data_IF_212489981337
#
_entry.id   IF_212489981337
#
_cell.length_a   1.000
_cell.length_b   1.000
_cell.length_c   1.000
_cell.angle_alpha   90.00
_cell.angle_beta   90.00
_cell.angle_gamma   90.00
#
_symmetry.space_group_name_H-M   'P 1'
#
loop_
_entity.id
_entity.type
_entity.pdbx_description
1 polymer ?
#
# COMPACT_ATOMS: atom_id res chain seq x y z
N UNK A 1 16.75 -20.23 -33.26
CA UNK A 1 15.39 -20.57 -32.81
C UNK A 1 14.96 -18.73 -32.25
N UNK A 2 13.62 -18.48 -32.36
CA UNK A 2 12.81 -16.78 -31.86
C UNK A 2 13.67 -16.69 -30.19
N UNK A 3 13.05 -17.32 -29.78
CA UNK A 3 13.63 -17.77 -28.08
C UNK A 3 14.94 -17.65 -27.54
N UNK A 4 16.02 -18.34 -27.96
CA UNK A 4 17.08 -18.26 -28.24
C UNK A 4 17.71 -16.67 -28.03
N UNK A 5 17.23 -17.19 -29.76
CA UNK A 5 18.32 -15.15 -30.10
C UNK A 5 17.29 -13.97 -29.14
N UNK A 6 16.96 -13.94 -28.33
CA UNK A 6 15.93 -12.69 -27.53
C UNK A 6 17.05 -12.97 -25.83
N UNK A 7 16.95 -14.13 -25.37
CA UNK A 7 17.45 -14.44 -24.22
C UNK A 7 18.95 -14.96 -23.71
N UNK A 8 19.92 -14.24 -23.40
CA UNK A 8 21.17 -14.85 -23.19
C UNK A 8 21.44 -16.01 -22.10
N UNK A 9 20.34 -15.59 -21.14
CA UNK A 9 20.14 -17.01 -20.08
C UNK A 9 20.06 -18.24 -20.82
N UNK A 10 18.96 -18.34 -22.03
CA UNK A 10 18.71 -19.24 -22.52
C UNK A 10 19.94 -19.87 -23.01
N UNK A 11 20.63 -19.07 -24.02
CA UNK A 11 21.61 -19.47 -24.83
C UNK A 11 23.13 -19.84 -24.53
N UNK A 12 22.98 -19.44 -22.95
CA UNK A 12 24.24 -20.13 -22.12
C UNK A 12 23.32 -21.36 -22.11
N UNK A 13 22.78 -21.87 -21.28
CA UNK A 13 22.13 -23.16 -21.09
C UNK A 13 22.37 -24.23 -22.00
N UNK A 14 21.73 -23.77 -23.16
CA UNK A 14 22.32 -24.21 -24.58
C UNK A 14 23.18 -24.38 -24.61
N UNK A 15 24.32 -23.55 -24.53
CA UNK A 15 25.50 -24.10 -24.79
C UNK A 15 26.38 -24.72 -23.64
N UNK A 16 25.80 -25.01 -22.63
CA UNK A 16 25.98 -25.74 -22.01
C UNK A 16 25.60 -27.27 -21.90
N UNK A 17 24.46 -27.46 -22.17
CA UNK A 17 23.64 -28.76 -22.53
C UNK A 17 24.22 -29.29 -23.75
N UNK A 18 24.68 -28.73 -24.80
CA UNK A 18 25.24 -29.51 -25.86
C UNK A 18 26.24 -30.07 -25.79
N UNK A 19 27.11 -30.19 -24.47
CA UNK A 19 28.16 -31.14 -24.10
C UNK A 19 27.65 -32.64 -23.72
N UNK A 20 26.18 -32.90 -23.26
CA UNK A 20 25.51 -33.89 -22.29
C UNK A 20 24.37 -34.82 -23.17
N UNK A 21 24.40 -33.80 -24.86
CA UNK A 21 22.85 -34.37 -25.79
C UNK A 21 22.04 -34.76 -24.81
N UNK A 22 21.30 -33.22 -24.47
CA UNK A 22 19.89 -33.46 -23.44
C UNK A 22 19.21 -32.64 -24.41
N UNK A 23 17.94 -33.04 -25.20
CA UNK A 23 17.29 -32.25 -26.02
C UNK A 23 16.20 -31.42 -25.36
N UNK A 24 16.06 -31.08 -23.61
CA UNK A 24 15.56 -30.73 -22.72
C UNK A 24 15.74 -30.31 -21.92
N UNK A 25 15.21 -28.60 -21.53
CA UNK A 25 15.89 -27.68 -20.68
C UNK A 25 14.85 -27.35 -19.62
N UNK A 26 15.31 -27.99 -18.50
CA UNK A 26 14.48 -27.72 -17.36
C UNK A 26 14.65 -26.34 -16.65
N UNK A 27 13.79 -25.47 -17.02
CA UNK A 27 13.46 -24.23 -15.81
C UNK A 27 12.86 -24.23 -14.41
N UNK A 28 12.73 -24.46 -13.32
CA UNK A 28 12.18 -24.60 -12.35
C UNK A 28 12.03 -23.28 -11.86
N UNK A 29 12.82 -22.31 -11.70
CA UNK A 29 13.28 -21.22 -11.05
C UNK A 29 12.73 -19.72 -11.57
N UNK A 30 11.90 -19.68 -13.21
CA UNK A 30 11.85 -18.79 -13.02
C UNK A 30 10.70 -17.55 -12.41
N UNK A 31 10.98 -16.37 -12.20
CA UNK A 31 10.49 -16.13 -11.31
C UNK A 31 8.75 -15.10 -11.98
N UNK A 32 7.59 -15.26 -11.06
CA UNK A 32 6.18 -15.62 -11.94
C UNK A 32 5.90 -16.43 -12.32
N UNK A 33 6.67 -17.60 -13.13
CA UNK A 33 6.48 -18.50 -13.32
C UNK A 33 5.71 -18.73 -14.63
N UNK A 34 5.27 -19.73 -15.02
CA UNK A 34 4.75 -19.73 -16.54
C UNK A 34 3.85 -19.28 -16.56
N UNK A 35 3.25 -17.96 -16.55
CA UNK A 35 2.79 -17.35 -16.96
C UNK A 35 3.44 -16.11 -17.57
N UNK A 36 4.47 -15.82 -16.24
CA UNK A 36 5.14 -14.79 -16.75
C UNK A 36 6.23 -15.24 -18.19
N UNK A 37 6.84 -16.27 -18.14
CA UNK A 37 7.53 -16.70 -18.96
C UNK A 37 6.65 -16.93 -20.57
N UNK A 38 5.51 -17.20 -20.16
CA UNK A 38 4.80 -17.44 -21.66
C UNK A 38 4.96 -15.66 -22.18
N UNK A 39 4.31 -14.47 -21.44
CA UNK A 39 4.72 -13.85 -22.18
C UNK A 39 5.82 -13.40 -22.29
N UNK A 40 7.50 -13.67 -22.20
CA UNK A 40 8.54 -13.47 -22.63
C UNK A 40 8.77 -14.27 -23.59
N UNK A 41 8.28 -15.41 -24.26
CA UNK A 41 7.81 -16.32 -25.00
C UNK A 41 7.31 -15.84 -25.98
N UNK A 42 5.90 -15.27 -25.73
CA UNK A 42 5.34 -14.46 -26.85
C UNK A 42 5.79 -13.41 -27.28
N UNK A 43 6.61 -12.38 -26.64
CA UNK A 43 7.75 -11.34 -27.36
C UNK A 43 8.87 -11.95 -28.22
N UNK A 44 9.25 -12.95 -27.95
CA UNK A 44 10.22 -13.79 -28.56
C UNK A 44 10.13 -14.24 -29.98
N UNK A 45 8.35 -14.24 -30.01
CA UNK A 45 7.74 -15.33 -31.41
C UNK A 45 7.23 -13.62 -31.84
N UNK A 46 7.58 -12.73 -31.55
CA UNK A 46 6.86 -11.52 -32.54
C UNK A 46 5.26 -11.51 -31.84
N UNK A 47 4.95 -12.06 -31.28
CA UNK A 47 3.62 -11.40 -30.67
C UNK A 47 2.86 -10.61 -29.99
N UNK A 48 1.85 -10.37 -30.12
CA UNK A 48 1.45 -8.82 -29.49
C UNK A 48 1.44 -9.46 -27.75
N UNK A 49 2.19 -8.72 -26.63
CA UNK A 49 1.88 -9.06 -25.55
C UNK A 49 1.25 -7.94 -24.70
N UNK A 50 0.74 -8.31 -24.11
CA UNK A 50 -0.17 -7.32 -23.20
C UNK A 50 0.24 -7.33 -21.63
N UNK A 51 1.03 -6.14 -20.76
CA UNK A 51 1.23 -5.72 -19.94
C UNK A 51 0.47 -4.61 -19.07
N UNK A 52 0.41 -5.08 -17.86
CA UNK A 52 -0.71 -4.37 -16.59
C UNK A 52 -0.09 -4.21 -15.59
N UNK A 53 -0.71 -3.50 -14.80
CA UNK A 53 -0.13 -3.37 -13.54
C UNK A 53 -0.19 -4.50 -12.70
N UNK A 54 -0.84 -5.79 -12.66
CA UNK A 54 -0.94 -7.31 -12.08
C UNK A 54 0.08 -7.91 -12.95
N UNK A 55 0.82 -8.10 -13.81
CA UNK A 55 1.86 -8.67 -14.26
C UNK A 55 2.78 -8.23 -15.08
N UNK A 56 3.14 -6.88 -14.81
CA UNK A 56 4.37 -6.11 -15.16
C UNK A 56 5.58 -6.43 -14.34
N UNK A 57 5.21 -6.43 -12.83
CA UNK A 57 6.24 -6.87 -12.08
C UNK A 57 7.18 -8.52 -12.33
N UNK A 58 5.96 -8.99 -12.26
CA UNK A 58 6.54 -10.62 -12.51
C UNK A 58 7.18 -11.42 -14.19
N UNK A 59 6.33 -10.03 -14.90
CA UNK A 59 7.46 -10.12 -16.34
C UNK A 59 8.60 -9.49 -16.42
N UNK A 60 8.72 -8.36 -15.71
CA UNK A 60 10.04 -7.73 -15.67
C UNK A 60 11.05 -8.41 -14.93
N UNK A 61 10.78 -9.56 -13.98
CA UNK A 61 11.25 -10.36 -13.05
C UNK A 61 11.68 -11.73 -13.88
N UNK A 62 10.95 -12.30 -14.58
CA UNK A 62 11.33 -13.33 -15.73
C UNK A 62 11.94 -13.02 -16.50
N UNK A 63 11.46 -11.67 -17.53
CA UNK A 63 12.48 -10.82 -18.81
C UNK A 63 14.19 -10.81 -18.08
N UNK A 64 14.29 -10.46 -17.16
CA UNK A 64 15.57 -10.10 -15.67
C UNK A 64 16.28 -11.37 -15.99
N UNK A 65 15.45 -12.34 -15.62
CA UNK A 65 15.98 -14.22 -15.37
C UNK A 65 16.94 -14.73 -16.98
N UNK A 66 15.95 -13.97 -17.98
CA UNK A 66 16.14 -15.16 -18.97
C UNK A 66 16.76 -14.25 -19.87
N UNK A 67 17.56 -13.14 -18.77
CA UNK A 67 18.83 -11.92 -19.90
C UNK A 67 18.54 -11.08 -20.87
N UNK A 68 17.10 -10.76 -21.06
CA UNK A 68 15.98 -10.07 -21.99
C UNK A 68 16.83 -8.57 -21.98
N UNK A 69 17.93 -8.22 -22.30
CA UNK A 69 18.55 -6.77 -21.88
C UNK A 69 18.74 -6.04 -23.97
N UNK A 70 18.54 -4.59 -23.65
CA UNK A 70 18.69 -3.88 -24.83
C UNK A 70 19.85 -4.29 -25.68
N UNK A 71 21.10 -5.05 -25.05
CA UNK A 71 22.48 -4.95 -25.10
C UNK A 71 22.01 -6.57 -26.67
N UNK A 72 21.20 -7.38 -26.21
CA UNK A 72 21.01 -8.58 -26.79
C UNK A 72 20.56 -8.39 -27.87
N UNK A 73 19.00 -7.60 -28.27
CA UNK A 73 18.47 -7.03 -28.92
C UNK A 73 17.82 -5.67 -28.49
N UNK A 74 17.96 -4.91 -30.02
CA UNK A 74 17.78 -3.45 -29.76
C UNK A 74 16.08 -3.85 -29.42
N UNK A 75 15.68 -3.22 -28.47
CA UNK A 75 14.56 -2.94 -28.50
C UNK A 75 13.91 -4.34 -27.40
N UNK A 76 14.54 -4.96 -26.85
CA UNK A 76 14.60 -6.34 -26.30
C UNK A 76 13.57 -5.95 -25.02
N UNK A 77 12.72 -7.04 -24.40
CA UNK A 77 11.52 -7.05 -23.89
C UNK A 77 11.97 -5.98 -22.48
N UNK A 78 13.26 -6.43 -21.75
CA UNK A 78 12.69 -5.46 -20.50
C UNK A 78 13.14 -4.17 -20.53
N UNK A 79 13.74 -3.54 -21.94
CA UNK A 79 13.43 -2.14 -21.88
C UNK A 79 12.01 -1.89 -22.57
N UNK A 80 11.66 -2.41 -22.93
CA UNK A 80 9.89 -1.96 -23.47
C UNK A 80 9.04 -2.16 -22.11
N UNK A 81 9.26 -2.87 -21.59
CA UNK A 81 8.74 -3.01 -20.05
C UNK A 81 9.27 -1.39 -18.81
N UNK A 82 10.58 -1.20 -18.84
CA UNK A 82 10.87 0.05 -18.49
C UNK A 82 10.37 1.24 -19.08
N UNK A 83 10.24 1.35 -20.17
CA UNK A 83 9.40 2.32 -20.98
C UNK A 83 8.11 2.44 -20.07
N UNK A 84 7.21 1.32 -20.36
CA UNK A 84 5.79 0.87 -20.05
C UNK A 84 5.56 1.73 -18.37
N UNK A 85 6.85 1.18 -17.93
CA UNK A 85 6.84 1.86 -16.59
C UNK A 85 6.76 2.79 -16.09
N UNK A 86 7.27 4.08 -17.06
CA UNK A 86 7.88 5.61 -16.87
C UNK A 86 6.24 5.91 -17.95
N UNK A 87 5.76 5.44 -18.45
CA UNK A 87 5.27 6.02 -19.25
C UNK A 87 3.36 5.93 -18.80
N UNK A 88 3.15 4.49 -18.61
CA UNK A 88 2.07 4.12 -17.97
C UNK A 88 1.74 4.05 -16.31
N UNK A 89 2.68 3.23 -16.38
CA UNK A 89 2.19 2.90 -14.74
C UNK A 89 2.64 3.60 -13.35
N UNK A 90 3.90 4.46 -13.67
CA UNK A 90 4.24 5.39 -12.71
C UNK A 90 3.56 6.75 -13.05
N UNK A 91 2.33 6.61 -13.70
CA UNK A 91 1.63 8.11 -14.10
C UNK A 91 0.29 7.87 -14.12
N UNK A 92 -0.15 6.72 -13.74
CA UNK A 92 -1.73 6.08 -13.38
C UNK A 92 -1.65 5.90 -11.78
N UNK A 93 -2.49 7.20 -10.83
CA UNK A 93 -2.82 6.38 -9.40
C UNK A 93 -3.16 5.47 -9.14
N UNK A 94 -4.53 4.56 -10.10
CA UNK A 94 -4.68 3.33 -9.42
C UNK A 94 -3.49 2.23 -9.97
N UNK A 95 -2.75 2.79 -10.72
CA UNK A 95 -1.80 1.26 -11.71
C UNK A 95 -1.06 1.37 -10.27
N UNK A 96 0.00 2.57 -10.12
CA UNK A 96 0.82 2.16 -9.11
C UNK A 96 0.54 1.94 -7.75
N UNK A 97 -0.90 2.17 -7.25
CA UNK A 97 -1.58 1.72 -5.71
C UNK A 97 -1.51 -0.78 -6.64
N UNK A 98 -1.74 -0.55 -7.56
CA UNK A 98 -1.82 -1.83 -7.59
C UNK A 98 -0.66 -2.67 -8.05
N UNK A 99 0.56 -1.60 -8.42
CA UNK A 99 1.47 -2.67 -8.53
C UNK A 99 2.62 -2.50 -6.75
N UNK A 100 1.99 -1.64 -5.91
CA UNK A 100 2.53 -1.76 -4.42
C UNK A 100 1.78 -3.06 -3.79
N UNK A 101 0.14 -3.19 -4.26
CA UNK A 101 0.03 -4.11 -3.56
C UNK A 101 0.09 -5.72 -4.26
N UNK A 102 0.32 -5.98 -5.52
CA UNK A 102 1.09 -6.91 -6.01
C UNK A 102 2.61 -7.41 -5.85
N UNK A 103 3.24 -6.20 -5.74
CA UNK A 103 4.34 -6.54 -5.29
C UNK A 103 4.57 -7.18 -3.97
N UNK A 104 4.35 -8.64 -3.59
CA UNK A 104 4.49 -9.55 -1.74
C UNK A 104 6.30 -8.99 -1.51
N UNK A 105 6.85 -9.20 -0.39
CA UNK A 105 8.21 -9.26 -0.56
C UNK A 105 8.53 -10.03 -0.74
N UNK A 106 8.59 -10.13 -2.33
CA UNK A 106 9.32 -11.23 -3.21
C UNK A 106 10.36 -10.98 -3.52
N UNK A 107 11.75 -11.43 -2.42
CA UNK A 107 13.12 -11.46 -2.72
C UNK A 107 13.84 -10.00 -3.25
N UNK A 108 15.08 -10.29 -3.13
CA UNK A 108 15.74 -8.75 -3.45
C UNK A 108 16.22 -8.64 -4.77
N UNK A 109 15.42 -8.07 -5.38
CA UNK A 109 16.25 -7.39 -6.77
C UNK A 109 16.25 -5.94 -6.50
N UNK A 110 17.53 -5.36 -6.13
CA UNK A 110 17.69 -3.72 -6.39
C UNK A 110 16.93 -3.07 -7.13
N UNK A 111 16.56 -3.73 -8.58
CA UNK A 111 15.55 -3.27 -9.13
C UNK A 111 14.43 -3.13 -9.49
N UNK A 112 13.72 -4.02 -8.17
CA UNK A 112 12.20 -4.34 -7.85
C UNK A 112 11.91 -3.37 -6.61
N UNK A 113 13.06 -2.70 -6.03
CA UNK A 113 12.97 -2.07 -5.52
C UNK A 113 13.12 -0.53 -5.20
N UNK A 114 13.31 -0.25 -6.52
CA UNK A 114 13.61 1.19 -7.69
C UNK A 114 11.90 1.11 -8.05
N UNK A 115 11.52 0.28 -8.59
CA UNK A 115 10.36 -0.11 -9.29
C UNK A 115 9.13 0.93 -8.18
N UNK A 116 9.13 -0.08 -6.86
CA UNK A 116 8.35 0.56 -5.45
C UNK A 116 8.67 1.33 -5.13
N UNK A 117 10.08 2.33 -5.11
CA UNK A 117 10.02 3.46 -4.35
C UNK A 117 9.47 4.79 -5.77
N UNK A 118 9.49 3.97 -6.75
CA UNK A 118 9.07 5.06 -8.20
C UNK A 118 7.81 5.20 -7.78
N UNK A 119 6.81 4.32 -7.74
CA UNK A 119 5.28 4.06 -7.48
C UNK A 119 4.66 4.85 -6.23
N UNK A 120 6.06 4.71 -4.96
CA UNK A 120 5.54 5.31 -3.39
C UNK A 120 6.04 6.69 -4.07
N UNK A 121 6.57 7.29 -4.85
CA UNK A 121 6.74 8.53 -5.02
C UNK A 121 5.97 9.37 -6.24
N UNK A 122 5.45 8.54 -6.94
CA UNK A 122 4.52 8.94 -8.03
C UNK A 122 3.34 9.19 -7.42
N UNK A 123 2.75 8.39 -6.15
CA UNK A 123 1.71 8.13 -5.10
C UNK A 123 1.80 9.38 -4.33
N UNK A 124 2.76 9.70 -4.03
CA UNK A 124 3.11 10.84 -2.86
C UNK A 124 3.18 12.29 -3.84
N UNK A 125 3.91 12.20 -4.78
CA UNK A 125 3.63 13.21 -5.96
C UNK A 125 1.82 13.79 -6.17
N UNK A 126 1.16 12.74 -6.40
CA UNK A 126 -0.25 12.95 -6.92
C UNK A 126 -1.45 13.45 -5.48
N UNK A 127 -1.13 12.44 -4.56
CA UNK A 127 -1.97 12.61 -3.53
C UNK A 127 -1.68 14.54 -2.70
N UNK A 128 -0.12 14.72 -3.49
CA UNK A 128 -0.33 16.38 -3.26
C UNK A 128 -0.11 17.06 -4.03
N UNK A 129 -1.11 16.82 -5.25
CA UNK A 129 -1.23 17.84 -6.63
C UNK A 129 -2.78 18.70 -5.60
N UNK A 130 -2.90 20.00 -6.03
CA UNK A 130 -3.97 20.97 -5.74
C UNK A 130 -5.18 19.88 -6.58
N UNK A 131 -6.37 19.92 -5.38
CA UNK A 131 -7.17 19.25 -5.71
C UNK A 131 -8.21 19.56 -7.01
N UNK A 132 -7.92 21.03 -7.50
CA UNK A 132 -8.30 22.02 -8.52
C UNK A 132 -7.93 20.79 -9.88
N UNK A 133 -6.39 19.98 -9.89
CA UNK A 133 -5.91 19.74 -11.04
C UNK A 133 -5.62 18.15 -10.90
N UNK A 134 -6.59 17.28 -9.75
CA UNK A 134 -7.18 16.38 -9.78
C UNK A 134 -8.10 15.77 -11.50
N UNK A 135 -7.51 15.27 -12.18
CA UNK A 135 -8.23 14.77 -13.42
C UNK A 135 -7.88 13.02 -13.71
N UNK A 136 -7.67 12.48 -12.21
CA UNK A 136 -7.22 11.05 -12.57
C UNK A 136 -8.71 10.51 -11.79
N UNK A 137 -8.77 8.84 -12.12
CA UNK A 137 -9.56 8.38 -11.44
C UNK A 137 -9.24 7.78 -10.19
N UNK A 138 -10.18 7.57 -8.91
CA UNK A 138 -10.05 7.88 -7.95
C UNK A 138 -10.96 6.59 -7.30
N UNK A 139 -10.99 5.80 -6.26
CA UNK A 139 -12.33 5.45 -5.65
C UNK A 139 -12.51 6.37 -4.73
N UNK A 140 -14.07 6.85 -4.33
CA UNK A 140 -14.25 7.37 -3.04
C UNK A 140 -16.12 7.37 -2.91
N UNK A 141 -15.60 6.48 -1.87
CA UNK A 141 -17.35 5.84 -1.48
C UNK A 141 -17.83 6.01 0.06
N UNK A 142 -16.93 6.77 0.79
CA UNK A 142 -17.07 8.06 1.89
C UNK A 142 -18.37 8.67 1.60
N UNK A 143 -19.74 7.72 1.94
CA UNK A 143 -20.57 8.26 2.97
C UNK A 143 -20.06 8.09 4.01
N UNK A 144 -19.80 9.28 4.92
CA UNK A 144 -19.06 9.83 5.89
C UNK A 144 -19.49 8.29 6.57
N UNK A 145 -18.42 7.33 7.06
CA UNK A 145 -18.92 6.99 8.34
C UNK A 145 -19.69 7.35 9.38
N UNK A 146 -20.81 6.77 9.78
CA UNK A 146 -21.97 7.23 10.30
C UNK A 146 -21.18 8.17 11.72
N UNK A 147 -21.41 8.87 11.88
CA UNK A 147 -21.42 10.09 12.61
C UNK A 147 -22.65 9.82 13.09
N UNK A 148 -22.40 9.50 14.41
CA UNK A 148 -24.03 8.78 15.02
C UNK A 148 -24.86 10.33 15.81
N UNK A 149 -24.99 10.83 14.99
CA UNK A 149 -25.50 12.24 15.04
C UNK A 149 -26.16 12.67 13.66
N UNK A 150 -27.21 12.05 13.72
CA UNK A 150 -28.39 12.05 12.15
C UNK A 150 -28.52 13.82 12.15
N UNK A 151 -28.47 13.07 10.54
CA UNK A 151 -28.90 14.23 9.38
C UNK A 151 -28.85 13.26 8.48
N UNK A 152 -29.30 12.39 7.83
CA UNK A 152 -29.23 12.45 6.17
C UNK A 152 -30.00 13.20 5.25
N UNK A 153 -28.64 13.88 4.43
CA UNK A 153 -28.92 14.67 3.07
C UNK A 153 -29.17 13.93 2.33
N UNK A 154 -30.09 13.59 1.75
CA UNK A 154 -29.96 12.36 0.47
C UNK A 154 -29.50 13.87 -0.31
N UNK A 155 -28.84 13.24 -1.21
CA UNK A 155 -28.41 13.91 -2.67
C UNK A 155 -28.32 12.96 -3.70
N UNK A 156 -30.32 13.08 -4.30
CA UNK A 156 -30.24 12.95 -5.36
C UNK A 156 -29.55 14.47 -6.26
N UNK A 157 -28.77 14.67 -6.93
CA UNK A 157 -28.71 15.47 -7.97
C UNK A 157 -27.31 15.61 -8.87
N UNK A 158 -26.74 15.74 -10.04
CA UNK A 158 -25.58 15.95 -10.64
C UNK A 158 -25.49 17.77 -10.18
N UNK A 159 -24.33 17.28 -9.31
CA UNK A 159 -23.01 18.05 -9.06
C UNK A 159 -22.08 17.97 -9.52
N UNK A 160 -21.47 18.91 -10.02
CA UNK A 160 -20.20 19.00 -10.25
C UNK A 160 -19.49 18.86 -9.26
N UNK A 161 -18.54 17.73 -9.06
CA UNK A 161 -18.11 17.29 -7.83
C UNK A 161 -16.65 17.70 -7.85
N UNK A 162 -16.82 18.32 -6.83
CA UNK A 162 -15.56 18.73 -6.33
C UNK A 162 -14.78 17.98 -5.87
N UNK A 163 -13.36 17.70 -6.07
CA UNK A 163 -12.73 16.90 -5.43
C UNK A 163 -12.47 16.79 -4.37
N UNK A 164 -13.35 16.00 -3.46
CA UNK A 164 -12.51 16.22 -1.73
C UNK A 164 -11.12 16.42 -1.56
N UNK A 165 -10.75 16.57 -0.66
CA UNK A 165 -9.16 16.65 0.03
C UNK A 165 -8.85 15.93 0.34
N UNK A 166 -9.68 14.71 0.59
CA UNK A 166 -9.44 13.62 1.54
C UNK A 166 -9.16 12.37 0.14
N UNK A 167 -9.70 12.54 -1.46
CA UNK A 167 -9.78 12.05 -2.60
C UNK A 167 -9.27 10.48 -2.36
N UNK A 168 -7.96 10.37 -1.93
CA UNK A 168 -6.87 9.90 -1.96
C UNK A 168 -6.79 8.28 -1.08
N UNK A 169 -7.50 8.92 0.11
CA UNK A 169 -7.50 8.33 1.59
C UNK A 169 -7.83 6.38 1.18
N UNK A 170 -9.22 6.47 0.71
CA UNK A 170 -9.64 5.11 0.72
C UNK A 170 -9.11 4.07 -0.54
N UNK A 171 -8.29 4.44 -0.96
CA UNK A 171 -7.34 3.85 -2.12
C UNK A 171 -5.96 3.33 -1.53
N UNK A 172 -5.55 3.80 -0.90
CA UNK A 172 -4.73 3.81 0.08
C UNK A 172 -5.02 2.79 1.26
N UNK A 173 -5.88 2.87 1.72
CA UNK A 173 -6.17 1.70 2.54
C UNK A 173 -6.00 0.22 2.15
N UNK A 174 -6.02 -0.10 1.30
CA UNK A 174 -6.29 -1.21 0.49
C UNK A 174 -4.43 -1.92 0.67
N UNK A 175 -3.36 -0.96 0.90
CA UNK A 175 -2.59 -1.22 1.01
C UNK A 175 -1.87 -2.31 1.96
N UNK A 176 -0.47 -3.10 2.12
CA UNK A 176 -0.31 -3.62 3.36
C UNK A 176 0.79 -2.76 4.37
N UNK A 177 0.86 -3.19 5.64
CA UNK A 177 1.14 -2.09 5.99
C UNK A 177 2.88 -1.08 6.06
N UNK A 178 3.45 -1.76 5.59
CA UNK A 178 5.12 -1.24 5.38
C UNK A 178 4.98 -0.70 3.93
N UNK A 179 3.96 -0.86 2.74
CA UNK A 179 3.75 -0.20 1.48
C UNK A 179 2.91 1.33 2.12
N UNK A 180 2.15 1.01 2.86
CA UNK A 180 1.16 2.31 3.05
C UNK A 180 2.01 3.43 4.20
N UNK A 181 3.05 2.64 5.18
CA UNK A 181 3.53 3.48 5.94
C UNK A 181 4.74 4.54 5.31
N UNK A 182 4.93 3.77 4.21
CA UNK A 182 6.56 4.53 3.36
C UNK A 182 5.58 5.30 2.36
N UNK A 183 4.15 5.21 1.97
CA UNK A 183 3.40 6.53 1.13
C UNK A 183 3.21 7.06 1.77
N UNK A 184 2.74 6.94 2.86
CA UNK A 184 2.27 8.12 4.30
C UNK A 184 3.30 8.98 4.82
N UNK A 185 4.31 8.42 4.83
CA UNK A 185 5.73 9.23 5.26
C UNK A 185 6.55 10.16 3.99
N UNK A 186 6.57 9.54 3.01
CA UNK A 186 6.62 10.08 1.62
C UNK A 186 5.26 11.07 1.29
N UNK A 187 4.44 11.14 1.76
CA UNK A 187 3.30 12.08 1.85
C UNK A 187 3.51 13.77 2.32
N UNK A 188 3.83 13.10 3.96
CA UNK A 188 4.06 13.98 5.07
C UNK A 188 5.46 14.84 4.52
N UNK A 189 6.39 13.96 4.17
CA UNK A 189 7.81 14.85 4.06
C UNK A 189 7.37 16.04 2.82
N UNK A 190 6.50 16.38 1.98
CA UNK A 190 5.66 17.01 0.82
C UNK A 190 5.15 18.47 1.62
N UNK A 191 4.57 18.32 2.55
CA UNK A 191 4.15 19.37 3.39
C UNK A 191 3.02 19.84 2.83
N UNK A 192 2.41 19.54 2.34
CA UNK A 192 1.36 20.01 1.32
C UNK A 192 -0.11 19.26 1.83
N UNK A 193 -0.30 18.38 2.14
CA UNK A 193 -1.51 17.80 3.33
C UNK A 193 -1.10 18.67 4.65
N UNK A 194 -2.81 18.97 4.79
CA UNK A 194 -3.00 19.19 6.06
C UNK A 194 -3.14 18.16 6.77
N UNK A 195 -2.84 18.56 8.43
CA UNK A 195 -2.53 17.52 9.36
C UNK A 195 -4.24 16.64 9.95
N UNK A 196 -5.26 17.48 9.25
CA UNK A 196 -6.12 16.75 9.80
C UNK A 196 -6.40 15.56 8.49
N UNK A 197 -6.32 16.21 7.17
CA UNK A 197 -6.31 14.84 5.96
C UNK A 197 -5.36 13.87 6.43
N UNK A 198 -4.18 14.17 7.24
CA UNK A 198 -3.10 12.87 7.06
C UNK A 198 -3.58 12.22 8.29
N UNK A 199 -4.53 13.00 9.71
CA UNK A 199 -5.08 12.47 10.41
C UNK A 199 -6.37 11.60 10.15
N UNK A 200 -7.14 11.94 9.19
CA UNK A 200 -8.23 11.15 8.20
C UNK A 200 -7.89 9.77 7.60
N UNK A 201 -6.57 10.47 7.15
CA UNK A 201 -6.12 8.98 6.62
C UNK A 201 -5.63 8.01 6.99
N UNK A 202 -4.91 8.42 8.53
CA UNK A 202 -4.67 7.06 9.44
C UNK A 202 -5.59 6.53 10.03
N UNK A 203 -6.78 7.03 10.86
CA UNK A 203 -8.14 6.98 10.87
C UNK A 203 -8.74 5.70 10.18
N UNK A 204 -8.98 6.17 9.24
CA UNK A 204 -9.75 5.29 7.33
C UNK A 204 -8.71 3.52 7.31
N UNK A 205 -7.07 4.28 7.64
CA UNK A 205 -6.51 2.90 7.93
C UNK A 205 -6.88 2.01 8.96
N UNK A 206 -6.77 2.86 10.11
CA UNK A 206 -7.11 1.85 11.01
C UNK A 206 -8.39 1.27 11.18
N UNK A 207 -9.14 1.81 10.67
CA UNK A 207 -11.21 1.28 10.90
C UNK A 207 -10.95 0.25 9.69
N UNK A 208 -9.89 0.22 8.67
CA UNK A 208 -10.12 -0.78 7.76
C UNK A 208 -9.51 -2.06 7.93
N UNK A 209 -7.88 -1.74 8.98
CA UNK A 209 -6.59 -2.55 8.69
C UNK A 209 -7.46 -3.59 10.58
N UNK A 210 -7.90 -2.95 10.94
CA UNK A 210 -7.97 -3.06 12.61
C UNK A 210 -9.14 -3.96 12.85
N UNK A 211 -9.89 -5.12 12.44
CA UNK A 211 -11.24 -6.07 13.31
C UNK A 211 -11.25 -5.23 14.44
N UNK A 212 -12.90 -4.62 14.36
CA UNK A 212 -13.75 -4.63 16.15
C UNK A 212 -13.09 -3.06 16.63
N UNK A 213 -12.62 -2.65 15.76
CA UNK A 213 -11.68 -0.70 16.34
C UNK A 213 -12.73 0.20 16.51
N UNK A 214 -14.31 -0.12 15.65
CA UNK A 214 -15.54 0.20 16.38
C UNK A 214 -16.72 -0.34 17.28
N UNK A 215 -16.21 -1.37 17.96
CA UNK A 215 -17.07 -2.04 18.29
C UNK A 215 -16.62 -3.13 19.94
N UNK A 216 -15.63 -2.71 19.91
CA UNK A 216 -14.92 -3.20 21.33
C UNK A 216 -14.37 -4.97 20.72
N UNK A 217 -12.98 -5.03 21.68
CA UNK A 217 -11.91 -5.88 20.58
C UNK A 217 -12.04 -7.55 21.11
N UNK A 218 -12.79 -8.27 20.25
CA UNK A 218 -13.05 -9.63 20.32
C UNK A 218 -11.25 -10.69 19.69
N UNK A 219 -11.12 -11.51 20.34
CA UNK A 219 -9.77 -11.95 19.75
C UNK A 219 -9.79 -13.03 18.49
N UNK A 220 -9.87 -12.34 17.54
CA UNK A 220 -9.73 -12.82 16.08
C UNK A 220 -8.98 -12.15 14.78
N UNK A 221 -7.67 -13.01 14.98
CA UNK A 221 -6.42 -12.33 14.35
C UNK A 221 -5.36 -12.38 14.49
N UNK A 222 -4.26 -11.91 13.84
CA UNK A 222 -2.73 -12.73 13.92
C UNK A 222 -2.26 -11.39 14.65
N UNK A 223 -2.28 -11.17 15.86
CA UNK A 223 -1.85 -10.10 17.16
C UNK A 223 -0.46 -9.43 16.65
N UNK A 224 -0.03 -10.21 15.96
CA UNK A 224 1.32 -9.47 15.80
C UNK A 224 1.31 -8.28 14.41
N UNK A 225 0.13 -9.16 13.09
CA UNK A 225 0.18 -8.07 12.51
C UNK A 225 -0.78 -6.99 12.77
N UNK A 226 -1.63 -6.82 13.94
CA UNK A 226 -2.07 -5.84 14.35
C UNK A 226 -1.93 -4.60 15.45
N UNK A 227 -0.48 -5.75 15.94
CA UNK A 227 0.17 -4.55 16.54
C UNK A 227 1.45 -3.63 15.89
N UNK A 228 1.88 -4.35 14.61
CA UNK A 228 2.57 -3.41 13.74
C UNK A 228 1.25 -2.30 13.29
N UNK A 229 0.78 -2.93 12.99
CA UNK A 229 -0.44 -1.64 12.32
C UNK A 229 -0.68 -0.63 13.66
N UNK A 230 -1.04 -0.56 14.64
CA UNK A 230 -1.29 0.10 15.54
C UNK A 230 0.21 0.63 16.06
N UNK A 231 1.42 0.34 15.88
CA UNK A 231 3.06 0.83 15.62
C UNK A 231 2.90 1.70 14.74
N UNK A 232 2.70 1.35 13.70
CA UNK A 232 3.20 2.42 12.63
C UNK A 232 1.99 3.33 12.44
N UNK A 233 0.79 3.15 12.90
CA UNK A 233 -0.17 4.13 13.03
C UNK A 233 0.21 5.43 13.98
N UNK A 234 0.86 5.22 15.10
CA UNK A 234 1.09 6.17 16.01
C UNK A 234 2.50 6.84 16.00
N UNK A 235 3.22 5.98 15.14
CA UNK A 235 4.21 7.10 14.58
C UNK A 235 4.38 7.93 13.50
N UNK A 236 3.24 7.76 12.49
CA UNK A 236 2.88 8.32 11.30
C UNK A 236 1.99 9.95 12.20
N UNK A 237 1.23 10.00 13.51
CA UNK A 237 0.69 10.41 14.08
C UNK A 237 0.89 11.59 14.19
N UNK A 238 0.09 13.01 13.31
CA UNK A 238 1.26 14.49 13.07
C UNK A 238 1.30 14.91 14.67
N UNK A 239 2.20 15.84 15.25
CA UNK A 239 1.87 16.17 16.16
C UNK A 239 1.47 17.26 16.39
N UNK A 240 0.46 17.96 15.99
CA UNK A 240 -0.19 19.26 16.29
C UNK A 240 -1.32 18.39 16.70
N UNK A 241 -2.09 19.20 17.56
CA UNK A 241 -3.56 19.22 18.32
C UNK A 241 -4.39 19.33 17.69
N UNK A 242 -5.48 18.89 17.50
CA UNK A 242 -6.77 18.63 16.47
C UNK A 242 -6.74 18.03 15.27
N UNK A 243 -5.42 17.02 14.67
CA UNK A 243 -5.18 16.17 14.06
C UNK A 243 -6.10 15.20 13.88
N UNK A 244 -5.98 14.60 15.07
CA UNK A 244 -7.31 13.61 14.76
C UNK A 244 -7.97 13.79 16.11
N UNK A 245 -9.15 13.42 15.88
CA UNK A 245 -10.30 13.45 17.59
C UNK A 245 -9.49 12.64 18.75
N UNK A 246 -10.25 13.10 19.71
CA UNK A 246 -9.69 12.53 21.18
C UNK A 246 -10.14 11.25 20.76
N UNK A 247 -11.09 11.12 20.92
CA UNK A 247 -12.14 9.29 20.61
C UNK A 247 -11.58 8.53 20.05
N UNK A 248 -10.66 8.95 18.37
CA UNK A 248 -9.91 8.35 17.63
C UNK A 248 -8.21 7.47 18.94
N UNK A 249 -8.52 8.62 19.21
CA UNK A 249 -6.63 9.00 20.14
C UNK A 249 -7.05 7.36 21.55
N UNK A 250 -8.47 7.77 21.97
CA UNK A 250 -8.86 6.53 23.46
C UNK A 250 -8.67 5.22 22.49
N UNK A 251 -9.53 5.02 21.50
CA UNK A 251 -9.49 3.93 21.08
C UNK A 251 -8.38 2.98 20.56
N UNK A 252 -7.59 3.77 20.07
CA UNK A 252 -6.02 3.84 19.54
C UNK A 252 -5.05 2.98 20.61
N UNK A 253 -5.38 3.95 22.06
CA UNK A 253 -4.33 3.47 22.97
C UNK A 253 -5.51 2.03 24.07
N UNK A 254 -6.45 2.12 23.66
CA UNK A 254 -7.04 0.50 24.12
C UNK A 254 -6.28 -0.64 22.90
N UNK A 255 -6.53 -0.28 22.00
CA UNK A 255 -5.91 -1.04 21.24
C UNK A 255 -4.65 -1.21 21.01
N UNK A 256 -3.69 -0.29 21.28
CA UNK A 256 -2.45 -0.59 21.55
C UNK A 256 -1.88 -1.16 23.16
N UNK A 257 -2.92 -1.14 24.18
CA UNK A 257 -3.18 -1.96 24.97
C UNK A 257 -3.12 -3.61 24.91
N UNK A 258 -4.87 -3.81 24.31
CA UNK A 258 -5.02 -5.02 23.57
C UNK A 258 -3.59 -5.90 23.00
N UNK A 259 -2.88 -5.09 21.97
CA UNK A 259 -2.06 -5.96 21.14
C UNK A 259 -0.96 -5.78 21.80
N UNK A 260 -0.80 -5.56 23.06
CA UNK A 260 0.51 -5.71 24.04
C UNK A 260 1.96 -5.01 23.31
N UNK A 261 1.69 -3.51 22.93
CA UNK A 261 2.37 -2.89 22.20
C UNK A 261 3.49 -2.42 23.38
N UNK A 262 4.59 -1.55 22.79
CA UNK A 262 5.85 -1.39 23.60
C UNK A 262 5.14 0.03 24.31
N UNK A 263 5.37 0.31 25.88
CA UNK A 263 4.87 0.95 26.42
C UNK A 263 5.73 2.66 26.05
N UNK A 264 6.44 2.89 25.34
CA UNK A 264 6.92 3.79 24.66
C UNK A 264 5.34 4.63 23.41
N UNK A 265 5.21 3.55 22.90
CA UNK A 265 3.65 3.39 22.02
C UNK A 265 3.07 4.31 22.84
N UNK A 266 2.16 3.58 23.90
CA UNK A 266 1.46 3.59 25.29
C UNK A 266 1.58 5.24 25.60
N UNK A 267 2.30 5.55 26.39
CA UNK A 267 2.88 6.64 26.82
C UNK A 267 2.48 7.86 25.80
N UNK A 268 3.78 7.69 24.66
CA UNK A 268 3.13 8.95 23.74
C UNK A 268 1.71 9.25 23.22
N UNK A 269 0.58 8.27 23.03
CA UNK A 269 -0.78 8.28 22.99
C UNK A 269 -1.76 8.86 23.79
N UNK A 270 -0.63 8.62 25.12
CA UNK A 270 -1.62 9.25 26.86
C UNK A 270 -1.08 10.49 27.21
N UNK A 271 0.04 10.72 26.36
CA UNK A 271 0.80 12.36 26.28
C UNK A 271 -0.32 13.39 25.20
N UNK A 272 -0.26 12.90 24.16
CA UNK A 272 -0.93 13.46 22.98
C UNK A 272 -2.88 13.37 23.68
N UNK A 273 -4.04 12.06 24.60
CA UNK A 273 -4.62 12.70 25.05
C UNK A 273 -4.64 13.48 25.81
N UNK A 274 -3.63 14.06 26.53
CA UNK A 274 -3.64 14.93 27.21
C UNK A 274 -3.71 16.12 27.47
N UNK A 275 -3.19 16.08 26.26
CA UNK A 275 -2.71 17.32 25.32
C UNK A 275 -4.29 17.68 24.46
N UNK A 276 -5.27 17.42 24.20
CA UNK A 276 -6.55 17.05 23.86
C UNK A 276 -7.80 16.91 25.17
N UNK A 277 -7.63 16.94 25.99
CA UNK A 277 -8.79 16.36 26.57
C UNK A 277 -9.90 17.29 27.06
N UNK A 278 -9.68 18.80 26.79
CA UNK A 278 -10.78 19.61 26.41
C UNK A 278 -11.64 18.92 25.33
N UNK A 279 -11.55 18.39 24.67
CA UNK A 279 -11.95 18.15 23.27
C UNK A 279 -13.01 16.92 23.74
N UNK A 280 -12.78 16.12 24.71
CA UNK A 280 -13.09 14.38 25.18
C UNK A 280 -14.46 14.60 25.60
N UNK A 281 -15.44 13.57 25.24
CA UNK A 281 -16.58 13.46 26.09
C UNK A 281 -16.39 12.04 27.04
N UNK A 282 -17.29 12.27 27.93
CA UNK A 282 -16.48 10.99 29.51
C UNK A 282 -16.68 10.09 28.85
N UNK A 283 -17.84 9.52 28.00
CA UNK A 283 -17.99 8.30 27.36
C UNK A 283 -16.64 8.12 26.18
N UNK A 284 -15.96 8.75 26.36
CA UNK A 284 -14.65 8.37 25.54
C UNK A 284 -13.70 8.00 25.99
N UNK A 285 -13.31 8.69 27.53
CA UNK A 285 -12.18 8.42 28.44
C UNK A 285 -12.35 7.19 29.29
N UNK A 286 -13.78 6.37 29.52
CA UNK A 286 -14.21 5.46 30.52
C UNK A 286 -13.40 3.79 29.76
N UNK A 287 -12.52 3.81 30.49
CA UNK A 287 -11.04 2.69 29.75
C UNK A 287 -11.96 1.56 31.14
N UNK A 288 -12.51 -0.06 30.68
CA UNK A 288 -13.08 -0.63 31.16
C UNK A 288 -11.67 -1.50 31.90
N UNK A 289 -12.06 -1.88 33.31
CA UNK A 289 -10.89 -2.82 34.27
C UNK A 289 -10.67 -4.35 33.72
N UNK A 290 -9.80 -4.84 33.80
CA UNK A 290 -9.33 -6.53 32.94
C UNK A 290 -10.23 -7.30 34.28
N UNK A 291 -10.77 -7.97 33.62
CA UNK A 291 -11.65 -9.10 34.17
C UNK A 291 -11.21 -9.71 35.69
N UNK A 292 -11.93 -9.25 36.76
CA UNK A 292 -10.91 -9.61 37.97
C UNK A 292 -11.09 -8.47 39.10
N UNK A 293 -11.16 -7.05 38.64
CA UNK A 293 -11.17 -6.00 39.44
C UNK A 293 -12.56 -5.37 39.89
N UNK A 294 -12.84 -4.77 41.10
CA UNK A 294 -13.93 -4.65 41.80
C UNK A 294 -14.60 -3.52 41.20
N UNK A 295 -13.84 -2.91 40.31
CA UNK A 295 -14.42 -1.42 39.86
C UNK A 295 -14.70 -1.82 37.93
N UNK A 296 -15.85 -1.20 37.66
CA UNK A 296 -16.33 -1.33 35.92
C UNK A 296 -14.98 -0.67 35.14
N UNK A 297 -14.75 0.17 35.58
CA UNK A 297 -13.79 1.12 35.18
C UNK A 297 -12.46 1.35 35.86
N UNK A 298 -11.35 1.83 35.14
CA UNK A 298 -10.07 2.30 35.64
C UNK A 298 -10.30 3.63 35.55
N UNK A 299 -10.02 4.39 36.39
CA UNK A 299 -10.18 6.13 36.30
C UNK A 299 -8.66 6.45 36.51
#
# INVERSE_FOLDING_TARGET
FPLISKSSHLQKLISLNNEENIDEIQISDIPGGASAFEICAKFCYGMTVTLNAYNVIATRCAAEYLGMHENIEKGNLLYKIDVFLNSSIFRSWKDSIIILQTTKSMLPLDEEQKVVTRCIESIANKASVDVSKVDWSYSYNRKKLPEENGIESNQNGVRTRNVPKDWWVEDLCELEVDMYESVIKNIITKEIQTNDVIGEALKAYAYRKLPNFSKGMVPCGDVSKHRLIVETIVKLLPSEKGSVSCRFLVKLLKAAIFVESEDRIKEELVKKIGQQLEEASVNDILIRAPDGETTMYDV
#
